data_IF_953342139617
#
_entry.id   IF_953342139617
#
_cell.length_a   1.000
_cell.length_b   1.000
_cell.length_c   1.000
_cell.angle_alpha   90.00
_cell.angle_beta   90.00
_cell.angle_gamma   90.00
#
_symmetry.space_group_name_H-M   'P 1'
#
loop_
_entity.id
_entity.type
_entity.pdbx_description
1 polymer ?
#
# COMPACT_ATOMS: atom_id res chain seq x y z
N UNK A 1 34.72 -41.35 -30.85
CA UNK A 1 34.60 -40.11 -29.89
C UNK A 1 34.88 -38.71 -30.18
N UNK A 2 33.83 -37.77 -30.37
CA UNK A 2 33.93 -37.11 -29.58
C UNK A 2 32.70 -35.67 -29.33
N UNK A 3 31.75 -35.40 -28.06
CA UNK A 3 31.07 -34.58 -27.55
C UNK A 3 31.84 -33.51 -27.28
N UNK A 4 32.12 -32.39 -27.96
CA UNK A 4 32.24 -30.90 -27.53
C UNK A 4 31.12 -30.57 -27.18
N UNK A 5 30.49 -30.63 -25.58
CA UNK A 5 29.77 -30.16 -25.19
C UNK A 5 29.61 -28.32 -25.10
N UNK A 6 28.50 -28.00 -25.76
CA UNK A 6 27.60 -26.84 -25.71
C UNK A 6 27.61 -25.86 -24.42
N UNK A 7 28.43 -25.67 -23.44
CA UNK A 7 28.08 -25.10 -21.72
C UNK A 7 26.96 -23.97 -22.29
N UNK A 8 25.74 -24.13 -21.89
CA UNK A 8 24.98 -23.07 -21.61
C UNK A 8 24.89 -22.84 -20.31
N UNK A 9 25.59 -21.99 -19.79
CA UNK A 9 25.83 -21.09 -18.65
C UNK A 9 24.44 -20.94 -18.21
N UNK A 10 23.39 -21.72 -17.93
CA UNK A 10 22.11 -21.18 -17.28
C UNK A 10 22.54 -20.01 -15.59
N UNK A 11 22.34 -18.84 -15.95
CA UNK A 11 22.47 -18.17 -14.84
C UNK A 11 21.42 -17.53 -14.44
N UNK A 12 20.97 -19.22 -13.20
CA UNK A 12 19.32 -18.52 -12.61
C UNK A 12 19.24 -17.48 -11.31
N UNK A 13 18.97 -16.31 -11.66
CA UNK A 13 18.72 -15.25 -10.36
C UNK A 13 18.02 -15.56 -10.08
N UNK A 14 18.27 -16.06 -8.30
CA UNK A 14 17.57 -16.11 -7.53
C UNK A 14 17.25 -14.99 -6.76
N UNK A 15 15.80 -14.51 -6.99
CA UNK A 15 15.09 -13.43 -6.69
C UNK A 15 15.10 -13.51 -4.76
N UNK A 16 15.80 -12.85 -4.03
CA UNK A 16 15.42 -12.55 -2.50
C UNK A 16 14.17 -11.82 -2.51
N UNK A 17 13.72 -12.91 -2.32
CA UNK A 17 11.73 -12.42 -1.49
C UNK A 17 11.76 -12.49 -0.11
N UNK A 18 12.76 -11.12 0.14
CA UNK A 18 12.53 -10.74 1.62
C UNK A 18 11.05 -10.82 2.52
N UNK A 19 11.17 -11.14 3.57
CA UNK A 19 10.30 -11.47 4.31
C UNK A 19 9.17 -9.87 4.74
N UNK A 20 8.16 -10.20 3.47
CA UNK A 20 7.24 -9.08 4.01
C UNK A 20 6.30 -9.22 5.56
N UNK A 21 7.07 -8.46 6.50
CA UNK A 21 6.93 -9.38 7.94
C UNK A 21 4.72 -7.95 7.99
N UNK A 22 3.91 -9.29 7.78
CA UNK A 22 2.49 -8.63 7.69
C UNK A 22 2.27 -7.48 9.14
N UNK A 23 1.71 -6.77 8.85
CA UNK A 23 1.71 -5.43 9.84
C UNK A 23 1.16 -5.61 11.51
N UNK A 24 1.39 -5.33 12.17
CA UNK A 24 0.72 -5.31 13.75
C UNK A 24 -0.80 -5.13 13.53
N UNK A 25 -1.64 -6.03 14.34
CA UNK A 25 -3.29 -5.58 14.57
C UNK A 25 -3.43 -4.33 15.26
N UNK A 26 -2.33 -3.97 15.98
CA UNK A 26 -3.06 -2.48 16.85
C UNK A 26 -2.12 -1.16 16.03
N UNK A 27 -1.30 -1.63 15.12
CA UNK A 27 -0.71 -0.54 14.16
C UNK A 27 -1.75 -0.84 12.88
N UNK A 28 -2.42 -1.90 12.70
CA UNK A 28 -3.76 -1.59 11.64
C UNK A 28 -4.98 -0.93 12.44
N UNK A 29 -4.83 -0.99 13.48
CA UNK A 29 -6.13 -0.34 13.90
C UNK A 29 -5.82 0.95 13.94
N UNK A 30 -4.93 1.64 14.34
CA UNK A 30 -4.53 2.73 13.95
C UNK A 30 -4.47 3.26 12.52
N UNK A 31 -4.04 2.32 11.98
CA UNK A 31 -3.91 2.83 9.87
C UNK A 31 -5.02 3.25 10.21
N UNK A 32 -6.30 2.34 10.15
CA UNK A 32 -7.80 1.83 9.66
C UNK A 32 -8.39 2.94 10.34
N UNK A 33 -8.27 3.74 12.11
CA UNK A 33 -8.74 4.76 12.02
C UNK A 33 -7.99 6.05 11.14
N UNK A 34 -6.93 6.52 11.52
CA UNK A 34 -6.09 7.30 10.27
C UNK A 34 -6.95 6.95 8.59
N UNK A 35 -6.96 6.18 8.07
CA UNK A 35 -7.48 6.09 7.02
C UNK A 35 -8.71 6.43 6.52
N UNK A 36 -10.09 6.04 7.90
CA UNK A 36 -11.58 6.86 7.64
C UNK A 36 -11.18 8.12 7.97
N UNK A 37 -10.77 8.89 8.89
CA UNK A 37 -10.55 10.49 9.42
C UNK A 37 -9.73 10.87 7.76
N UNK A 38 -8.72 10.37 7.15
CA UNK A 38 -8.87 11.12 6.07
C UNK A 38 -9.71 11.02 4.87
N UNK A 39 -10.19 10.38 5.06
CA UNK A 39 -11.59 10.10 4.10
C UNK A 39 -12.58 11.15 4.18
N UNK A 40 -13.21 11.47 5.58
CA UNK A 40 -13.81 12.76 5.66
C UNK A 40 -12.94 14.16 5.20
N UNK A 41 -11.77 14.43 5.58
CA UNK A 41 -10.95 15.15 5.22
C UNK A 41 -10.84 15.16 3.32
N UNK A 42 -11.10 14.59 2.98
CA UNK A 42 -11.24 14.36 1.07
C UNK A 42 -12.46 14.50 0.92
N UNK A 43 -13.66 14.24 1.55
CA UNK A 43 -15.34 14.72 1.58
C UNK A 43 -15.49 16.12 1.57
N UNK A 44 -14.41 16.62 2.49
CA UNK A 44 -14.69 17.70 2.82
C UNK A 44 -14.10 18.81 2.23
N UNK A 45 -13.35 18.30 1.62
CA UNK A 45 -12.10 19.28 0.64
C UNK A 45 -12.66 19.53 -0.44
N UNK A 46 -13.08 20.67 -1.32
CA UNK A 46 -13.74 21.16 -2.71
C UNK A 46 -12.67 20.78 -3.53
N UNK A 47 -13.27 19.91 -4.30
CA UNK A 47 -12.78 19.16 -5.94
C UNK A 47 -11.58 18.09 -5.36
N UNK A 48 -11.43 17.53 -4.13
CA UNK A 48 -10.60 16.51 -4.04
C UNK A 48 -11.37 15.08 -3.99
N UNK A 49 -12.84 14.97 -3.49
CA UNK A 49 -13.13 13.95 -3.72
C UNK A 49 -13.65 13.13 -5.02
N UNK A 50 -13.62 12.50 -5.38
CA UNK A 50 -13.76 11.69 -6.11
C UNK A 50 -15.02 10.32 -6.98
N UNK A 51 -15.48 10.31 -5.38
CA UNK A 51 -16.01 8.85 -5.11
C UNK A 51 -15.51 8.07 -4.16
N UNK A 52 -15.97 6.87 -3.89
CA UNK A 52 -15.39 6.23 -3.21
C UNK A 52 -14.79 4.73 -4.08
N UNK A 53 -14.01 4.43 -3.13
CA UNK A 53 -13.15 2.87 -3.85
C UNK A 53 -12.23 2.64 -2.39
N UNK A 54 -11.68 1.53 -3.08
CA UNK A 54 -11.01 0.66 -1.74
C UNK A 54 -9.95 1.55 -0.94
N UNK A 55 -9.33 2.42 -1.62
CA UNK A 55 -8.47 3.42 -1.16
C UNK A 55 -9.46 4.71 -0.42
N UNK A 56 -10.29 4.84 -0.69
CA UNK A 56 -10.90 6.06 -0.35
C UNK A 56 -12.22 5.56 0.34
N UNK A 57 -12.54 4.39 1.03
CA UNK A 57 -13.92 3.52 1.77
C UNK A 57 -14.27 4.64 3.16
N UNK A 58 -14.78 4.64 3.55
CA UNK A 58 -15.50 5.25 4.86
C UNK A 58 -15.67 4.17 5.79
N UNK A 59 -15.42 2.71 5.31
CA UNK A 59 -15.33 1.08 6.26
C UNK A 59 -14.42 1.01 6.99
N UNK A 60 -14.22 1.39 8.45
CA UNK A 60 -12.69 1.05 9.42
C UNK A 60 -12.66 -0.40 8.50
N UNK A 61 -13.33 -1.22 8.65
CA UNK A 61 -13.11 -2.71 8.49
C UNK A 61 -12.60 -3.10 7.19
N UNK A 62 -12.95 -2.66 6.13
CA UNK A 62 -11.94 -2.08 4.66
C UNK A 62 -10.45 -2.07 5.01
N UNK A 63 -10.42 -0.71 5.47
CA UNK A 63 -8.87 -0.53 5.82
C UNK A 63 -8.83 -1.34 6.80
N UNK A 64 -9.04 -1.96 8.38
CA UNK A 64 -8.44 -2.80 8.64
C UNK A 64 -8.28 -4.36 8.05
N UNK A 65 -8.92 -4.69 7.37
CA UNK A 65 -8.79 -6.14 6.46
C UNK A 65 -7.96 -6.13 5.66
N UNK A 66 -7.87 -4.76 4.90
CA UNK A 66 -6.49 -4.60 3.71
C UNK A 66 -5.23 -4.77 4.53
N UNK A 67 -5.17 -4.04 5.58
CA UNK A 67 -3.72 -3.77 6.50
C UNK A 67 -3.42 -4.97 7.13
N UNK A 68 -4.36 -6.03 7.50
CA UNK A 68 -4.24 -7.52 8.31
C UNK A 68 -3.61 -8.16 7.09
N UNK A 69 -3.45 -8.36 5.81
CA UNK A 69 -2.91 -8.69 4.44
C UNK A 69 -1.58 -7.92 3.99
N UNK A 70 -1.50 -6.66 4.18
CA UNK A 70 -0.19 -5.92 3.94
C UNK A 70 0.77 -5.78 5.05
N UNK A 71 2.17 -5.80 4.17
CA UNK A 71 3.70 -5.63 4.94
C UNK A 71 3.19 -3.98 5.62
N UNK A 72 3.74 -4.31 6.85
CA UNK A 72 4.24 -2.62 7.63
C UNK A 72 4.90 -1.94 6.68
N UNK A 73 5.62 -1.65 5.73
CA UNK A 73 6.22 -1.02 4.94
C UNK A 73 5.31 -0.62 3.81
N UNK A 74 4.88 -1.28 3.14
CA UNK A 74 2.97 -0.77 2.22
C UNK A 74 2.01 -0.35 3.08
N UNK A 75 1.90 -0.56 4.49
CA UNK A 75 0.65 0.24 5.11
C UNK A 75 1.21 1.49 5.48
N UNK A 76 2.56 1.60 6.15
CA UNK A 76 2.71 2.97 6.26
C UNK A 76 2.89 4.13 4.96
N UNK A 77 3.19 3.10 3.67
CA UNK A 77 3.51 3.69 2.83
C UNK A 77 2.13 4.48 2.20
N UNK A 78 1.15 3.75 2.48
CA UNK A 78 -0.48 4.16 1.71
C UNK A 78 -0.49 5.19 2.63
N UNK A 79 -0.03 5.24 3.91
CA UNK A 79 -0.55 6.39 5.27
C UNK A 79 0.32 7.56 4.49
N UNK A 80 0.96 7.41 4.04
CA UNK A 80 2.21 8.80 3.53
C UNK A 80 1.20 8.99 2.09
N UNK A 81 0.83 8.09 1.08
CA UNK A 81 0.41 8.43 -0.12
C UNK A 81 -0.81 9.55 -0.16
N UNK A 82 -1.55 9.11 0.86
CA UNK A 82 -2.74 9.44 1.38
C UNK A 82 -2.60 11.07 1.78
N UNK A 83 -1.71 10.81 3.07
CA UNK A 83 -1.64 12.38 3.57
C UNK A 83 -0.70 13.32 2.14
N UNK A 84 -0.07 12.67 1.39
CA UNK A 84 0.25 13.66 0.41
C UNK A 84 -0.91 14.13 -0.88
N UNK A 85 -1.67 13.51 -1.01
CA UNK A 85 -2.36 13.25 -1.88
C UNK A 85 -3.69 14.33 -1.08
N UNK A 86 -4.37 14.44 -0.03
CA UNK A 86 -4.87 15.28 0.66
C UNK A 86 -4.05 17.04 1.03
N UNK A 87 -2.62 17.01 0.76
CA UNK A 87 -2.11 18.05 0.93
C UNK A 87 -2.08 18.74 -0.78
N UNK A 88 -2.03 18.47 -1.44
CA UNK A 88 -2.01 18.60 -2.88
C UNK A 88 -3.18 19.09 -3.13
N UNK A 89 -4.31 18.57 -2.77
CA UNK A 89 -5.67 18.91 -2.71
C UNK A 89 -6.08 19.91 -1.97
N UNK A 90 -5.54 20.51 -0.79
CA UNK A 90 -5.87 21.49 -0.24
C UNK A 90 -5.18 22.80 -0.74
N UNK A 91 -3.44 22.31 -1.32
CA UNK A 91 -3.27 23.84 -2.48
C UNK A 91 -3.36 23.78 -3.72
N UNK A 92 -4.56 23.14 -3.51
CA UNK A 92 -5.14 23.17 -5.05
C UNK A 92 -4.46 22.10 -6.44
N UNK A 93 -3.60 21.60 -6.55
CA UNK A 93 -2.54 20.63 -7.63
C UNK A 93 -3.55 19.38 -7.54
#
# INVERSE_FOLDING_TARGET
MLIKQIVLAAATLTALSAPSLAADPNFCAEYARDAVRQVEVNMATPGCFRGFDARWNRDYGVHYGWCLGASYEAANGERALRAHRLRECRLGY
#
